data_IF_690644172929
#
_entry.id   IF_690644172929
#
_cell.length_a   1.000
_cell.length_b   1.000
_cell.length_c   1.000
_cell.angle_alpha   90.00
_cell.angle_beta   90.00
_cell.angle_gamma   90.00
#
_symmetry.space_group_name_H-M   'P 1'
#
loop_
_entity.id
_entity.type
_entity.pdbx_description
1 polymer ?
#
# COMPACT_ATOMS: atom_id res chain seq x y z
N UNK A 1 5.35 -2.91 -18.87
CA UNK A 1 4.50 -3.35 -17.16
C UNK A 1 5.23 -4.64 -16.66
N UNK A 2 5.87 -4.59 -15.82
CA UNK A 2 6.32 -6.01 -15.12
C UNK A 2 5.36 -6.16 -13.68
N UNK A 3 4.50 -6.85 -13.31
CA UNK A 3 4.20 -7.18 -11.60
C UNK A 3 4.96 -7.62 -11.17
N UNK A 4 5.51 -6.78 -10.00
CA UNK A 4 6.65 -6.77 -8.35
C UNK A 4 5.71 -7.49 -7.52
N UNK A 5 4.65 -7.10 -7.24
CA UNK A 5 3.78 -7.53 -6.27
C UNK A 5 2.76 -7.25 -6.71
N UNK A 6 1.67 -8.60 -6.13
CA UNK A 6 0.38 -8.57 -5.81
C UNK A 6 -0.29 -8.96 -4.91
N UNK A 7 -1.34 -8.41 -4.08
CA UNK A 7 -1.78 -8.87 -3.48
C UNK A 7 -3.63 -8.57 -3.58
N UNK A 8 -4.34 -9.20 -2.55
CA UNK A 8 -6.11 -8.47 -2.47
C UNK A 8 -6.22 -8.60 -0.88
N UNK A 9 -6.96 -7.68 -0.66
CA UNK A 9 -7.31 -7.32 0.64
C UNK A 9 -8.54 -7.94 1.31
N UNK A 10 -8.16 -8.70 2.15
CA UNK A 10 -9.07 -10.06 1.97
C UNK A 10 -10.03 -9.06 3.63
N UNK A 11 -9.49 -8.07 4.55
CA UNK A 11 -10.88 -7.02 5.45
C UNK A 11 -10.48 -5.74 5.59
N UNK A 12 -10.87 -5.18 5.96
CA UNK A 12 -10.68 -3.59 6.21
C UNK A 12 -11.21 -3.01 7.84
N UNK A 13 -10.14 -2.43 8.77
CA UNK A 13 -10.79 -2.44 10.14
C UNK A 13 -11.48 -1.64 9.86
N UNK A 14 -12.70 -1.10 10.65
CA UNK A 14 -13.67 -0.23 10.97
C UNK A 14 -13.75 1.39 10.50
N UNK A 15 -12.05 1.53 11.18
CA UNK A 15 -11.39 2.93 11.05
C UNK A 15 -10.29 3.52 9.81
N UNK A 16 -10.44 2.09 9.09
CA UNK A 16 -9.18 2.10 7.91
C UNK A 16 -9.88 3.26 6.60
N UNK A 17 -11.39 2.88 6.41
CA UNK A 17 -11.52 3.65 5.54
C UNK A 17 -11.89 5.25 6.18
N UNK A 18 -11.82 5.87 7.39
CA UNK A 18 -11.31 7.06 7.53
C UNK A 18 -9.93 7.32 7.01
N UNK A 19 -9.20 7.18 6.46
CA UNK A 19 -7.92 7.12 6.22
C UNK A 19 -8.18 7.00 4.60
N UNK A 20 -8.71 6.66 4.07
CA UNK A 20 -9.15 6.55 3.02
C UNK A 20 -9.34 8.24 2.32
N UNK A 21 -10.38 8.66 3.24
CA UNK A 21 -10.75 10.25 2.81
C UNK A 21 -10.17 11.33 2.75
N UNK A 22 -9.09 10.74 3.72
CA UNK A 22 -7.71 12.15 3.77
C UNK A 22 -6.33 11.33 3.02
N UNK A 23 -6.61 10.61 2.30
CA UNK A 23 -5.55 9.92 0.92
C UNK A 23 -4.68 9.60 1.40
N UNK A 24 -4.47 8.77 2.62
CA UNK A 24 -3.40 7.43 3.22
C UNK A 24 -4.44 6.31 3.14
N UNK A 25 -3.58 5.03 3.50
CA UNK A 25 -4.02 3.79 3.96
C UNK A 25 -2.86 3.46 4.38
N UNK A 26 -3.06 2.18 5.21
CA UNK A 26 -2.14 1.35 5.97
C UNK A 26 -2.54 -0.35 5.84
N UNK A 27 -1.99 -0.74 4.90
CA UNK A 27 -1.89 -2.39 5.14
C UNK A 27 -1.47 -3.14 6.22
N UNK A 28 -1.71 -4.43 6.37
CA UNK A 28 -0.90 -5.26 8.04
C UNK A 28 -1.50 -6.79 6.93
N UNK A 29 -0.62 -7.42 7.59
CA UNK A 29 -1.25 -9.10 6.87
C UNK A 29 -1.93 -9.32 8.35
N UNK A 30 -1.90 -11.37 8.29
CA UNK A 30 -3.22 -11.49 8.83
C UNK A 30 -2.53 -11.48 10.41
N UNK A 31 -1.47 -11.58 10.71
CA UNK A 31 -0.74 -11.17 12.12
C UNK A 31 -0.73 -9.96 12.87
N UNK A 32 -1.61 -9.27 12.20
CA UNK A 32 -1.67 -7.79 12.72
C UNK A 32 -2.28 -7.80 14.17
N UNK A 33 -1.85 -7.04 14.83
CA UNK A 33 -2.20 -7.12 16.67
C UNK A 33 -3.42 -6.44 16.53
N UNK A 34 -4.16 -6.54 17.01
CA UNK A 34 -5.54 -6.48 17.47
C UNK A 34 -6.09 -5.00 17.24
N UNK A 35 -5.68 -4.28 17.93
CA UNK A 35 -5.42 -2.77 18.59
C UNK A 35 -5.06 -1.81 16.97
N UNK A 36 -4.33 -2.62 15.92
CA UNK A 36 -4.04 -1.99 14.99
C UNK A 36 -4.52 -2.39 13.91
N UNK A 37 -5.56 -3.75 14.13
CA UNK A 37 -6.72 -4.44 12.82
C UNK A 37 -7.85 -3.27 12.70
N UNK A 38 -8.07 -2.17 13.62
CA UNK A 38 -9.23 -1.19 13.48
C UNK A 38 -8.75 0.06 12.53
N UNK A 39 -7.16 0.01 12.17
CA UNK A 39 -6.79 1.25 11.36
C UNK A 39 -6.32 0.52 10.08
N UNK A 40 -6.13 -1.02 10.01
CA UNK A 40 -5.63 -1.19 8.48
C UNK A 40 -6.25 -1.85 7.55
N UNK A 41 -5.96 -2.01 6.46
CA UNK A 41 -6.52 -3.49 5.40
C UNK A 41 -5.53 -4.23 5.72
N UNK A 42 -6.39 -5.35 5.44
CA UNK A 42 -5.69 -6.93 5.71
C UNK A 42 -5.62 -6.99 4.91
N UNK A 43 -4.47 -7.64 4.01
CA UNK A 43 -3.72 -8.24 3.33
C UNK A 43 -3.17 -9.28 3.80
N UNK A 44 -3.33 -10.23 1.90
CA UNK A 44 -2.18 -11.63 1.93
C UNK A 44 -0.63 -11.28 2.35
N UNK A 45 -0.02 -11.85 3.80
CA UNK A 45 1.37 -11.66 4.62
C UNK A 45 2.08 -12.43 3.38
N UNK A 46 1.47 -13.33 2.66
CA UNK A 46 2.40 -14.66 2.09
C UNK A 46 3.11 -13.57 0.34
N UNK A 47 2.37 -12.79 0.09
CA UNK A 47 2.33 -12.15 -1.06
C UNK A 47 3.59 -11.30 -0.92
N UNK A 48 4.77 -11.38 -1.76
CA UNK A 48 6.34 -10.56 -2.08
C UNK A 48 6.59 -9.74 -3.35
N UNK A 49 7.53 -9.24 -2.81
CA UNK A 49 7.78 -8.36 -3.64
C UNK A 49 9.35 -9.09 -4.56
N UNK A 50 8.99 -9.21 -6.16
CA UNK A 50 10.07 -9.92 -6.72
C UNK A 50 11.24 -8.78 -7.01
N UNK A 51 11.41 -7.87 -6.78
CA UNK A 51 12.22 -6.66 -7.33
C UNK A 51 12.09 -5.41 -6.15
N UNK A 52 13.01 -4.38 -6.23
CA UNK A 52 12.75 -3.53 -5.01
C UNK A 52 11.38 -2.37 -5.41
N UNK A 53 11.20 -1.55 -4.57
CA UNK A 53 9.95 -0.63 -4.66
C UNK A 53 10.99 0.97 -4.71
N UNK A 54 10.66 1.57 -6.20
CA UNK A 54 11.71 2.12 -6.49
C UNK A 54 10.47 3.46 -6.80
N UNK A 55 11.01 4.72 -7.02
CA UNK A 55 10.40 5.59 -7.77
C UNK A 55 10.38 5.63 -9.45
N UNK A 56 9.70 5.70 -10.49
CA UNK A 56 9.43 5.46 -11.47
C UNK A 56 8.35 4.24 -11.21
N UNK A 57 7.98 3.53 -10.53
CA UNK A 57 7.21 2.08 -10.86
C UNK A 57 5.63 2.87 -10.52
N UNK A 58 4.70 2.02 -10.37
CA UNK A 58 3.53 2.20 -10.61
C UNK A 58 2.42 1.83 -9.52
N UNK A 59 1.85 2.22 -8.40
CA UNK A 59 1.15 1.29 -7.51
C UNK A 59 -0.21 1.53 -8.19
N UNK A 60 -0.54 0.37 -8.22
CA UNK A 60 -2.25 -0.18 -8.70
C UNK A 60 -3.03 -0.41 -8.03
N UNK A 61 -3.97 0.61 -7.92
CA UNK A 61 -5.32 -0.65 -6.73
C UNK A 61 -6.52 -0.28 -7.48
N UNK A 62 -6.99 -1.84 -7.44
CA UNK A 62 -8.31 -1.96 -8.73
C UNK A 62 -8.38 -1.98 -9.93
N UNK A 63 -6.93 -2.09 -10.67
CA UNK A 63 -6.74 -1.44 -11.79
C UNK A 63 -5.77 0.28 -12.23
N UNK A 64 -6.57 1.07 -11.21
CA UNK A 64 -6.07 2.27 -11.34
C UNK A 64 -5.02 2.56 -10.59
N UNK A 65 -4.15 3.18 -11.88
CA UNK A 65 -2.26 3.38 -11.69
C UNK A 65 -2.35 4.50 -10.82
N UNK A 66 -1.03 4.87 -9.98
CA UNK A 66 -0.79 5.69 -9.10
C UNK A 66 0.55 5.76 -9.24
N UNK A 67 1.37 6.63 -10.15
CA UNK A 67 2.75 7.13 -10.07
C UNK A 67 3.86 7.01 -8.79
N UNK A 68 4.77 5.99 -8.16
CA UNK A 68 5.51 5.95 -7.08
C UNK A 68 6.28 7.07 -7.55
N UNK A 69 6.24 8.39 -6.39
CA UNK A 69 7.03 9.41 -6.28
C UNK A 69 7.54 9.53 -4.96
N UNK A 70 8.12 8.49 -3.90
CA UNK A 70 9.15 8.36 -2.97
C UNK A 70 8.47 7.09 -2.69
N UNK A 71 9.44 6.25 -2.01
CA UNK A 71 9.70 5.37 -1.13
C UNK A 71 10.53 5.45 -0.19
N UNK A 72 9.88 4.78 1.26
CA UNK A 72 11.04 5.04 2.55
C UNK A 72 11.65 3.77 2.69
N UNK A 73 12.90 3.88 2.89
CA UNK A 73 13.62 2.70 3.18
C UNK A 73 13.53 1.17 3.99
N UNK A 74 12.25 1.48 4.89
CA UNK A 74 11.74 0.07 5.28
C UNK A 74 10.61 -0.45 4.45
N UNK A 75 10.03 0.64 3.41
CA UNK A 75 8.29 -0.04 3.27
C UNK A 75 8.63 -1.14 2.49
N UNK A 76 9.62 -1.53 1.79
CA UNK A 76 9.38 -3.00 1.13
C UNK A 76 9.63 -4.01 2.05
N UNK A 77 10.71 -3.94 3.35
CA UNK A 77 10.65 -4.87 3.83
C UNK A 77 9.82 -4.66 4.72
N UNK A 78 8.94 -4.00 5.39
CA UNK A 78 7.81 -4.24 6.11
C UNK A 78 6.66 -4.88 5.17
N UNK A 79 6.75 -4.44 3.69
CA UNK A 79 5.56 -5.18 3.14
C UNK A 79 5.60 -6.66 2.64
N UNK A 80 7.35 -7.05 2.58
CA UNK A 80 7.30 -8.45 2.27
C UNK A 80 7.40 -9.47 3.66
N UNK A 81 7.49 -9.04 4.90
CA UNK A 81 7.69 -9.47 6.20
C UNK A 81 6.60 -9.48 6.94
N UNK A 82 5.58 -8.31 6.73
CA UNK A 82 4.48 -7.85 7.95
C UNK A 82 3.71 -7.65 7.55
N UNK A 83 3.30 -7.67 5.62
CA UNK A 83 2.28 -6.71 5.19
C UNK A 83 1.98 -5.59 5.34
N UNK A 84 2.71 -4.73 5.97
CA UNK A 84 3.00 -3.33 6.60
C UNK A 84 3.21 -2.52 5.69
N UNK A 85 2.57 -1.58 5.10
CA UNK A 85 2.81 -0.46 4.41
C UNK A 85 2.11 0.55 4.36
N UNK A 86 2.59 2.05 4.80
CA UNK A 86 1.96 2.95 4.61
C UNK A 86 1.65 3.93 3.37
N UNK A 87 0.73 3.95 2.27
CA UNK A 87 0.34 4.59 1.35
C UNK A 87 0.02 5.97 1.50
N UNK A 88 0.55 7.32 0.36
CA UNK A 88 0.10 8.32 0.79
C UNK A 88 -0.18 8.49 -0.70
N UNK A 89 -1.62 9.22 -0.98
CA UNK A 89 -1.34 10.03 -2.12
C UNK A 89 -1.57 11.41 -2.04
N UNK A 90 -0.64 11.73 -2.24
CA UNK A 90 -0.14 13.37 -1.79
C UNK A 90 1.26 13.62 -3.35
N UNK A 91 1.26 12.52 -3.51
CA UNK A 91 2.64 13.15 -4.63
C UNK A 91 3.05 13.58 -4.11
N UNK A 92 4.32 13.47 -2.80
CA UNK A 92 5.56 14.08 -2.12
C UNK A 92 6.64 13.59 -2.33
N UNK A 93 7.48 14.05 -2.97
CA UNK A 93 8.84 13.97 -3.13
C UNK A 93 10.01 13.49 -2.34
N UNK A 94 9.13 13.34 -0.79
CA UNK A 94 10.35 12.54 -0.35
C UNK A 94 9.35 11.70 1.02
N UNK A 95 9.92 10.93 1.44
CA UNK A 95 9.05 9.71 2.25
C UNK A 95 8.95 10.39 3.68
N UNK A 96 7.93 10.67 4.19
CA UNK A 96 7.60 11.09 5.51
C UNK A 96 8.02 10.61 6.49
N UNK A 97 7.66 9.06 6.01
CA UNK A 97 8.43 7.95 7.17
C UNK A 97 9.04 6.85 6.23
N UNK A 98 9.89 6.30 7.13
CA UNK A 98 10.51 5.11 6.49
C UNK A 98 9.94 4.31 6.14
N UNK A 99 8.56 3.34 6.42
CA UNK A 99 7.59 2.35 6.11
C UNK A 99 6.66 2.96 5.18
N UNK A 100 6.82 4.32 4.37
CA UNK A 100 5.81 4.95 3.17
C UNK A 100 5.99 5.02 2.06
N UNK A 101 5.13 4.71 1.53
CA UNK A 101 5.05 4.97 -0.09
C UNK A 101 3.98 5.90 -0.35
N UNK A 102 4.92 7.00 -0.98
CA UNK A 102 4.28 8.31 -1.68
C UNK A 102 4.11 8.10 -3.53
N UNK A 103 2.57 8.01 -3.46
CA UNK A 103 1.97 8.33 -5.02
C UNK A 103 1.45 9.42 -5.46
N UNK A 104 1.56 10.09 -6.45
CA UNK A 104 0.66 10.80 -6.98
C UNK A 104 -0.72 10.56 -7.85
N UNK A 105 -1.61 11.14 -7.47
CA UNK A 105 -2.94 11.18 -7.77
C UNK A 105 -4.15 12.05 -7.13
N UNK A 106 -5.13 12.24 -7.60
CA UNK A 106 -6.31 12.84 -7.65
C UNK A 106 -7.07 12.58 -6.62
N UNK A 107 -7.34 10.94 -6.52
CA UNK A 107 -8.72 10.43 -6.51
C UNK A 107 -8.00 9.13 -5.23
N UNK A 108 -8.23 8.53 -4.43
CA UNK A 108 -7.49 7.57 -3.45
C UNK A 108 -9.43 6.07 -4.29
N UNK A 109 -8.76 5.40 -4.46
CA UNK A 109 -9.87 4.50 -4.68
C UNK A 109 -10.67 3.87 -3.47
N UNK A 110 -11.62 3.52 -3.33
CA UNK A 110 -12.40 3.19 -2.05
C UNK A 110 -11.94 1.28 -1.79
N UNK A 111 -10.63 1.38 -1.31
CA UNK A 111 -10.42 -0.32 -0.80
C UNK A 111 -11.21 -0.72 0.34
N UNK A 112 -11.53 -2.03 -0.20
CA UNK A 112 -12.44 -3.01 0.55
C UNK A 112 -12.06 -4.44 0.82
N UNK A 113 -12.69 -5.81 1.29
CA UNK A 113 -12.35 -6.89 0.75
C UNK A 113 -12.33 -7.16 -0.39
N UNK A 114 -11.52 -8.00 -1.11
CA UNK A 114 -11.58 -8.50 -2.59
C UNK A 114 -11.06 -7.35 -3.12
N UNK A 115 -10.62 -6.35 -2.66
CA UNK A 115 -9.75 -4.96 -4.05
C UNK A 115 -7.88 -5.56 -3.61
N UNK A 116 -8.01 -5.49 -5.03
CA UNK A 116 -6.10 -5.90 -5.54
C UNK A 116 -5.63 -4.53 -5.43
N UNK A 117 -4.39 -4.70 -4.73
CA UNK A 117 -3.11 -3.66 -4.96
C UNK A 117 -1.76 -4.65 -5.90
N UNK A 118 -1.69 -3.92 -6.09
CA UNK A 118 -0.18 -4.79 -7.10
C UNK A 118 0.51 -3.18 -7.22
N UNK A 119 2.06 -3.99 -7.50
CA UNK A 119 3.17 -2.31 -7.82
C UNK A 119 3.38 -3.29 -9.34
N UNK A 120 3.83 -2.24 -10.49
CA UNK A 120 4.15 -2.71 -11.81
C UNK A 120 5.37 -1.40 -11.99
N UNK A 121 6.91 -2.37 -12.65
CA UNK A 121 7.58 -1.62 -13.55
C UNK A 121 7.07 -1.42 -14.68
N UNK A 122 6.90 0.12 -15.23
CA UNK A 122 6.84 0.36 -16.63
C UNK A 122 7.21 -0.31 -17.53
#
# INVERSE_FOLDING_TARGET
MTEIYRTTVSGAGPEATAFIGQGMFVTFGEDAPEALREFCFIIDAAAQTSQDIEVGQELVLDGRAYPITAVGDVARKNLDQLGHVTVNVDGAATAKMHGAIHVSGEIMPELAAGSTIAILVP
#
